data_IF_095560859213
#
_entry.id   IF_095560859213
#
_cell.length_a   1.000
_cell.length_b   1.000
_cell.length_c   1.000
_cell.angle_alpha   90.00
_cell.angle_beta   90.00
_cell.angle_gamma   90.00
#
_symmetry.space_group_name_H-M   'P 1'
#
loop_
_entity.id
_entity.type
_entity.pdbx_description
1 polymer ?
#
# COMPACT_ATOMS: atom_id res chain seq x y z
N UNK A 1 -1.80 -39.17 35.33
CA UNK A 1 -2.75 -38.41 35.95
C UNK A 1 -3.60 -37.86 35.16
N UNK A 2 -4.86 -37.88 35.32
CA UNK A 2 -5.87 -37.08 34.17
C UNK A 2 -6.15 -35.77 34.35
N UNK A 3 -5.69 -35.03 33.56
CA UNK A 3 -6.01 -33.52 33.39
C UNK A 3 -7.13 -33.08 34.15
N UNK A 4 -7.24 -32.44 35.02
CA UNK A 4 -8.74 -31.65 35.19
C UNK A 4 -9.48 -31.20 34.61
N UNK A 5 -10.48 -32.02 33.96
CA UNK A 5 -11.95 -31.31 33.06
C UNK A 5 -11.94 -29.99 33.46
N UNK A 6 -11.41 -29.47 31.92
CA UNK A 6 -11.73 -27.67 32.38
C UNK A 6 -13.50 -27.23 32.12
N UNK A 7 -13.98 -26.92 33.00
CA UNK A 7 -15.31 -26.59 33.03
C UNK A 7 -15.94 -26.22 31.11
N UNK A 8 -16.74 -26.57 31.07
CA UNK A 8 -17.48 -25.98 29.79
C UNK A 8 -17.54 -24.68 29.76
N UNK A 9 -17.74 -23.68 28.84
CA UNK A 9 -17.61 -22.54 29.22
C UNK A 9 -19.20 -22.06 29.23
N UNK A 10 -19.33 -20.80 29.58
CA UNK A 10 -20.95 -20.16 29.82
C UNK A 10 -20.98 -20.35 28.61
N UNK A 11 -22.34 -19.95 27.88
CA UNK A 11 -23.08 -19.78 26.84
C UNK A 11 -22.73 -18.01 26.17
N UNK A 12 -22.38 -17.59 26.87
CA UNK A 12 -22.50 -16.25 26.83
C UNK A 12 -20.34 -16.31 26.50
N UNK A 13 -19.98 -16.46 26.74
CA UNK A 13 -18.24 -16.60 26.84
C UNK A 13 -18.11 -17.38 25.66
N UNK A 14 -18.90 -18.54 25.00
CA UNK A 14 -18.35 -19.15 24.13
C UNK A 14 -19.23 -18.42 22.68
N UNK A 15 -20.37 -17.41 22.93
CA UNK A 15 -20.56 -16.50 21.84
C UNK A 15 -19.40 -15.77 21.87
N UNK A 16 -19.46 -15.12 22.69
CA UNK A 16 -17.52 -13.87 22.98
C UNK A 16 -16.75 -14.42 22.11
N UNK A 17 -16.36 -16.09 22.33
CA UNK A 17 -14.82 -16.62 21.66
C UNK A 17 -15.26 -16.95 19.94
N UNK A 18 -16.54 -17.20 19.89
CA UNK A 18 -16.77 -17.53 18.55
C UNK A 18 -16.14 -16.15 17.04
N UNK A 19 -16.37 -14.79 18.01
CA UNK A 19 -16.16 -13.21 16.80
C UNK A 19 -14.30 -13.20 17.44
N UNK A 20 -14.06 -14.08 17.86
CA UNK A 20 -12.22 -13.57 18.21
C UNK A 20 -12.06 -14.35 16.40
N UNK A 21 -10.81 -12.81 16.24
CA UNK A 21 -9.87 -12.99 14.82
C UNK A 21 -8.75 -13.80 15.62
N UNK A 22 -8.67 -15.20 14.83
CA UNK A 22 -7.39 -15.42 15.44
C UNK A 22 -6.85 -15.36 16.39
N UNK A 23 -7.53 -16.45 17.69
CA UNK A 23 -6.60 -16.49 19.35
C UNK A 23 -5.79 -17.49 18.67
N UNK A 24 -4.58 -17.39 19.87
CA UNK A 24 -3.75 -18.91 20.05
C UNK A 24 -4.47 -19.58 21.00
N UNK A 25 -4.09 -20.99 21.20
CA UNK A 25 -4.53 -21.40 22.28
C UNK A 25 -4.60 -21.12 23.60
N UNK A 26 -3.48 -20.47 23.52
CA UNK A 26 -2.88 -20.37 25.07
C UNK A 26 -4.11 -19.25 25.87
N UNK A 27 -4.27 -18.36 25.01
CA UNK A 27 -5.50 -17.17 25.07
C UNK A 27 -6.44 -17.73 25.74
N UNK A 28 -6.97 -18.90 24.95
CA UNK A 28 -8.76 -19.47 24.91
C UNK A 28 -8.55 -20.42 25.86
N UNK A 29 -7.53 -20.76 26.37
CA UNK A 29 -7.84 -21.46 27.90
C UNK A 29 -7.66 -20.45 29.03
N UNK A 30 -6.65 -19.82 28.66
CA UNK A 30 -6.49 -18.53 29.59
C UNK A 30 -8.23 -18.09 29.78
N UNK A 31 -8.98 -17.55 28.71
CA UNK A 31 -9.73 -17.28 28.86
C UNK A 31 -11.17 -17.89 29.71
N UNK A 32 -10.97 -19.03 29.60
CA UNK A 32 -11.83 -20.26 29.88
C UNK A 32 -11.50 -20.44 31.39
N UNK A 33 -10.13 -19.97 31.89
CA UNK A 33 -10.21 -19.79 33.68
C UNK A 33 -9.83 -18.50 34.61
N UNK A 34 -10.01 -17.59 33.25
CA UNK A 34 -9.61 -16.23 34.33
C UNK A 34 -11.23 -15.08 33.93
N UNK A 35 -11.79 -15.39 34.88
CA UNK A 35 -13.46 -14.58 35.11
C UNK A 35 -13.66 -13.26 34.81
N UNK A 36 -12.11 -12.67 34.84
CA UNK A 36 -11.83 -11.23 34.10
C UNK A 36 -11.94 -10.94 32.68
N UNK A 37 -11.52 -12.00 32.32
CA UNK A 37 -10.72 -12.14 30.63
C UNK A 37 -11.64 -12.63 30.10
N UNK A 38 -12.69 -13.41 30.92
CA UNK A 38 -14.31 -14.07 30.30
C UNK A 38 -15.52 -12.57 30.41
N UNK A 39 -15.22 -11.90 31.31
CA UNK A 39 -16.37 -10.65 31.51
C UNK A 39 -16.19 -9.78 30.35
N UNK A 40 -14.62 -9.59 30.56
CA UNK A 40 -14.11 -8.48 29.50
C UNK A 40 -14.76 -8.87 28.21
N UNK A 41 -14.30 -10.10 27.57
CA UNK A 41 -14.87 -10.92 26.82
C UNK A 41 -16.37 -10.61 26.31
N UNK A 42 -17.22 -10.71 26.85
CA UNK A 42 -18.80 -11.17 27.55
C UNK A 42 -19.18 -9.56 26.88
N UNK A 43 -18.18 -8.82 27.63
CA UNK A 43 -19.12 -7.26 27.89
C UNK A 43 -18.30 -6.58 26.24
N UNK A 44 -17.46 -6.85 25.41
CA UNK A 44 -16.87 -6.19 24.49
C UNK A 44 -17.61 -6.82 23.57
N UNK A 45 -18.28 -8.05 23.36
CA UNK A 45 -19.35 -9.10 22.24
C UNK A 45 -20.51 -8.51 22.83
N UNK A 46 -20.92 -8.12 23.62
CA UNK A 46 -22.33 -7.49 23.63
C UNK A 46 -22.25 -5.96 23.39
N UNK A 47 -21.78 -5.07 23.51
CA UNK A 47 -21.01 -3.93 23.35
C UNK A 47 -21.02 -3.53 21.83
N UNK A 48 -20.08 -5.07 21.02
CA UNK A 48 -19.86 -4.64 19.58
C UNK A 48 -21.17 -4.87 18.55
N UNK A 49 -21.83 -6.05 18.98
CA UNK A 49 -23.21 -6.29 18.67
C UNK A 49 -24.27 -5.32 18.76
N UNK A 50 -24.46 -4.67 19.96
CA UNK A 50 -25.66 -4.08 19.97
C UNK A 50 -25.15 -2.79 19.03
N UNK A 51 -23.69 -2.03 18.80
CA UNK A 51 -23.16 -0.99 18.10
C UNK A 51 -23.44 -1.50 16.32
N UNK A 52 -23.27 -2.20 16.34
CA UNK A 52 -23.59 -2.74 14.49
C UNK A 52 -24.62 -2.93 13.90
N UNK A 53 -25.80 -3.61 15.26
CA UNK A 53 -27.30 -3.55 15.66
C UNK A 53 -27.89 -2.08 15.50
N UNK A 54 -27.25 -1.38 15.91
CA UNK A 54 -27.43 0.05 15.95
C UNK A 54 -27.57 0.74 14.51
N UNK A 55 -26.20 0.52 14.17
CA UNK A 55 -26.24 1.08 12.55
C UNK A 55 -26.80 0.24 11.57
N UNK A 56 -27.12 -0.75 11.76
CA UNK A 56 -27.34 -1.26 10.82
C UNK A 56 -29.34 -1.34 11.04
N UNK A 57 -29.57 -0.75 12.02
CA UNK A 57 -31.09 -0.22 12.42
C UNK A 57 -31.50 1.23 11.78
N UNK A 58 -30.36 1.89 11.67
CA UNK A 58 -30.11 3.43 11.31
C UNK A 58 -29.96 3.07 9.51
N UNK A 59 -30.13 2.31 9.05
CA UNK A 59 -29.94 1.77 7.61
C UNK A 59 -28.04 2.85 6.84
N UNK A 60 -27.41 2.87 8.43
CA UNK A 60 -25.99 3.30 7.95
C UNK A 60 -25.44 2.60 6.34
N UNK A 61 -25.17 3.33 5.70
CA UNK A 61 -24.83 2.99 4.38
C UNK A 61 -25.38 1.58 3.42
N UNK A 62 -26.46 1.54 3.78
CA UNK A 62 -27.15 0.71 3.69
C UNK A 62 -27.21 -1.03 5.15
N UNK A 63 -27.01 -0.84 5.76
CA UNK A 63 -26.59 -1.94 6.46
C UNK A 63 -25.70 -3.01 5.95
N UNK A 64 -25.79 -3.76 7.05
CA UNK A 64 -24.56 -4.70 7.15
C UNK A 64 -23.05 -4.65 7.58
N UNK A 65 -23.47 -4.18 8.99
CA UNK A 65 -22.41 -3.77 9.87
C UNK A 65 -22.38 -4.93 10.42
N UNK A 66 -21.15 -6.03 10.74
CA UNK A 66 -21.42 -7.02 11.66
C UNK A 66 -19.61 -6.60 12.97
N UNK A 67 -19.67 -7.21 13.65
CA UNK A 67 -18.83 -7.18 14.72
C UNK A 67 -17.48 -8.46 15.21
N UNK A 68 -16.45 -7.96 15.39
CA UNK A 68 -15.33 -9.16 15.46
C UNK A 68 -14.47 -8.53 16.48
N UNK A 69 -13.94 -9.48 17.46
CA UNK A 69 -13.18 -9.19 17.96
C UNK A 69 -11.33 -9.40 18.27
N UNK A 70 -10.45 -9.11 18.68
CA UNK A 70 -8.90 -9.49 18.80
C UNK A 70 -8.89 -9.42 19.92
N UNK A 71 -7.91 -11.01 20.06
CA UNK A 71 -7.31 -11.39 21.65
C UNK A 71 -6.46 -9.91 21.97
N UNK A 72 -7.48 -9.46 23.15
CA UNK A 72 -6.71 -8.11 23.77
C UNK A 72 -7.34 -8.66 25.37
N UNK A 73 -6.42 -8.43 26.54
CA UNK A 73 -6.80 -8.38 27.79
C UNK A 73 -7.49 -6.96 28.42
N UNK A 74 -7.02 -6.38 27.54
CA UNK A 74 -8.24 -4.85 27.84
C UNK A 74 -9.54 -5.03 27.03
N UNK A 75 -9.52 -5.49 26.12
CA UNK A 75 -10.91 -5.31 25.55
C UNK A 75 -10.88 -4.41 24.43
N UNK A 76 -10.81 -5.14 22.96
CA UNK A 76 -11.23 -4.21 22.11
C UNK A 76 -12.38 -4.61 21.10
N UNK A 77 -13.43 -3.82 20.04
CA UNK A 77 -14.12 -4.75 19.26
C UNK A 77 -13.82 -3.60 17.77
N UNK A 78 -13.89 -4.55 16.76
CA UNK A 78 -13.92 -3.99 15.84
C UNK A 78 -15.35 -3.90 14.73
N UNK A 79 -15.82 -2.66 14.53
CA UNK A 79 -17.45 -3.04 14.04
C UNK A 79 -17.14 -2.58 12.34
N UNK A 80 -17.48 -3.30 11.65
CA UNK A 80 -17.16 -3.74 10.29
C UNK A 80 -18.38 -3.78 9.01
N UNK A 81 -18.33 -2.68 8.22
CA UNK A 81 -19.23 -3.14 7.13
C UNK A 81 -18.56 -3.78 5.87
N UNK A 82 -19.87 -4.33 5.23
CA UNK A 82 -19.38 -5.24 4.02
C UNK A 82 -18.50 -4.85 3.11
N UNK A 83 -18.48 -3.16 2.74
CA UNK A 83 -17.79 -2.40 1.60
C UNK A 83 -16.31 -1.90 2.58
N UNK A 84 -15.61 -2.19 3.20
CA UNK A 84 -14.20 -2.65 4.15
C UNK A 84 -14.48 -1.34 4.88
N UNK A 85 -15.20 -0.35 4.95
CA UNK A 85 -15.77 0.46 6.44
C UNK A 85 -15.79 -0.16 7.59
N UNK A 86 -14.91 0.04 8.48
CA UNK A 86 -14.41 -0.49 10.08
C UNK A 86 -14.29 1.03 11.11
N UNK A 87 -14.77 0.72 12.27
CA UNK A 87 -14.40 1.26 13.73
C UNK A 87 -14.12 0.14 14.42
N UNK A 88 -12.97 0.64 15.02
CA UNK A 88 -12.15 -0.23 15.78
C UNK A 88 -12.56 0.90 17.61
N UNK A 89 -13.03 0.15 18.47
CA UNK A 89 -13.35 0.81 19.55
C UNK A 89 -12.09 0.19 20.73
N UNK A 90 -11.19 0.82 21.22
CA UNK A 90 -10.23 0.62 21.82
C UNK A 90 -10.15 0.37 23.41
N UNK A 91 -10.04 -0.04 24.32
CA UNK A 91 -9.73 0.04 25.71
C UNK A 91 -8.23 -0.13 25.81
N UNK A 92 -7.42 1.27 26.31
CA UNK A 92 -6.37 1.22 26.11
C UNK A 92 -5.39 1.27 28.04
N UNK A 93 -6.31 0.46 28.44
CA UNK A 93 -6.06 -0.10 29.86
C UNK A 93 -5.73 0.78 31.43
N UNK A 94 -5.34 -0.22 31.99
CA UNK A 94 -5.55 0.15 33.93
C UNK A 94 -5.20 1.21 34.29
N UNK A 95 -3.93 2.07 33.39
CA UNK A 95 -3.58 2.59 34.33
C UNK A 95 -4.66 4.32 34.71
N UNK A 96 -5.29 4.60 34.07
CA UNK A 96 -6.67 6.14 34.27
C UNK A 96 -7.41 5.42 35.43
N UNK A 97 -7.68 5.71 36.50
CA UNK A 97 -8.98 5.77 37.84
C UNK A 97 -10.31 6.14 37.32
N UNK A 98 -10.96 5.96 37.81
CA UNK A 98 -12.52 5.91 37.61
C UNK A 98 -12.75 6.75 36.15
N UNK A 99 -13.66 8.02 35.82
CA UNK A 99 -14.23 7.86 34.41
C UNK A 99 -13.16 8.10 33.05
N UNK A 100 -12.28 8.28 34.02
CA UNK A 100 -11.04 8.17 32.74
C UNK A 100 -10.94 7.02 32.41
N UNK A 101 -10.96 5.80 33.02
CA UNK A 101 -10.41 4.17 32.78
C UNK A 101 -11.82 3.68 32.20
N UNK A 102 -13.17 4.81 32.05
CA UNK A 102 -14.37 3.81 31.08
C UNK A 102 -14.43 4.07 29.96
N UNK A 103 -13.68 4.50 29.33
CA UNK A 103 -13.48 5.45 27.93
C UNK A 103 -12.98 4.34 26.85
N UNK A 104 -13.63 4.26 25.40
CA UNK A 104 -12.92 3.40 24.82
C UNK A 104 -12.56 5.10 23.78
N UNK A 105 -11.14 4.75 22.93
CA UNK A 105 -10.91 5.75 21.86
C UNK A 105 -11.61 4.83 20.71
N UNK A 106 -12.06 5.45 19.69
CA UNK A 106 -12.88 5.01 18.58
C UNK A 106 -11.54 5.55 17.12
N UNK A 107 -11.21 4.54 16.64
CA UNK A 107 -10.47 4.77 15.64
C UNK A 107 -11.29 3.96 14.11
N UNK A 108 -10.75 4.62 13.16
CA UNK A 108 -11.29 4.49 11.69
C UNK A 108 -10.24 3.35 11.09
N UNK A 109 -10.83 2.06 10.52
CA UNK A 109 -10.00 1.49 9.45
C UNK A 109 -9.62 1.73 7.94
N UNK A 110 -8.78 2.06 7.40
CA UNK A 110 -8.38 2.37 6.11
C UNK A 110 -7.39 1.10 5.28
N UNK A 111 -7.65 0.97 3.79
CA UNK A 111 -6.84 0.52 3.23
C UNK A 111 -4.63 0.37 4.14
N UNK A 112 -4.63 -1.28 4.08
CA UNK A 112 -3.50 -1.54 4.49
C UNK A 112 -2.19 -0.12 3.86
N UNK A 113 -1.46 -0.18 4.20
CA UNK A 113 -0.21 0.79 3.55
C UNK A 113 -0.57 2.63 3.40
N UNK A 114 -2.12 2.86 3.47
CA UNK A 114 -2.23 4.40 3.81
C UNK A 114 -1.95 4.85 4.30
N UNK A 115 -1.13 6.53 4.31
CA UNK A 115 -0.15 7.02 4.68
C UNK A 115 -0.98 8.58 5.47
N UNK A 116 -1.56 8.68 4.23
CA UNK A 116 -2.31 10.00 4.26
C UNK A 116 -3.03 10.53 5.32
N UNK A 117 -3.68 11.84 5.19
CA UNK A 117 -4.45 12.49 6.74
C UNK A 117 -5.33 11.16 6.94
N UNK A 118 -5.63 11.46 7.85
CA UNK A 118 -6.67 10.27 8.80
C UNK A 118 -7.91 11.02 9.74
N UNK A 119 -8.99 10.67 9.50
CA UNK A 119 -9.99 11.27 10.63
C UNK A 119 -9.42 10.68 12.03
N UNK A 120 -9.42 11.99 12.64
CA UNK A 120 -8.78 12.36 14.12
C UNK A 120 -9.79 11.17 15.32
N UNK A 121 -9.40 10.32 16.17
CA UNK A 121 -10.04 9.45 16.40
C UNK A 121 -10.97 10.04 17.65
N UNK A 122 -12.39 9.68 18.01
CA UNK A 122 -12.96 10.02 18.98
C UNK A 122 -12.80 9.34 20.83
N UNK A 123 -13.36 9.60 21.38
CA UNK A 123 -13.58 9.02 22.36
C UNK A 123 -15.08 8.90 23.03
N UNK A 124 -15.30 7.87 23.57
CA UNK A 124 -17.02 7.56 24.31
C UNK A 124 -16.90 6.88 25.31
N UNK A 125 -17.92 7.05 26.08
CA UNK A 125 -17.72 6.13 27.62
C UNK A 125 -18.71 4.76 27.31
N UNK A 126 -17.11 4.04 27.77
CA UNK A 126 -18.23 2.41 27.64
C UNK A 126 -19.12 2.12 28.33
N UNK A 127 -19.69 2.90 29.54
CA UNK A 127 -21.10 3.09 30.16
C UNK A 127 -22.21 3.10 29.22
N UNK A 128 -22.16 3.76 28.20
CA UNK A 128 -23.07 4.24 27.44
C UNK A 128 -23.75 3.14 26.43
N UNK A 129 -25.22 3.28 26.53
CA UNK A 129 -25.56 2.40 25.53
C UNK A 129 -25.41 2.22 23.81
N UNK A 130 -25.37 0.82 23.45
CA UNK A 130 -24.57 1.25 22.52
C UNK A 130 -25.21 2.02 21.25
N UNK A 131 -26.50 1.93 21.38
CA UNK A 131 -27.12 3.39 20.22
C UNK A 131 -26.66 4.73 20.42
N UNK A 132 -26.35 4.83 21.61
CA UNK A 132 -26.26 6.29 21.52
C UNK A 132 -24.00 6.54 21.72
N UNK A 133 -23.68 5.24 21.31
CA UNK A 133 -21.88 5.51 20.87
C UNK A 133 -22.28 5.15 19.31
N UNK A 134 -23.27 4.44 19.01
CA UNK A 134 -23.14 4.37 17.48
C UNK A 134 -23.75 6.18 16.87
N UNK A 135 -24.15 6.81 17.81
CA UNK A 135 -24.97 7.98 17.35
C UNK A 135 -23.79 9.08 17.24
N UNK A 136 -23.13 8.90 18.49
CA UNK A 136 -21.57 9.95 18.74
C UNK A 136 -20.90 9.55 17.44
N UNK A 137 -20.66 8.34 17.05
CA UNK A 137 -19.55 8.31 15.48
C UNK A 137 -19.88 8.37 14.46
N UNK A 138 -21.24 8.26 14.30
CA UNK A 138 -22.16 9.09 13.18
C UNK A 138 -21.80 10.61 13.13
N UNK A 139 -22.18 11.23 14.27
CA UNK A 139 -22.01 12.61 14.28
C UNK A 139 -20.69 13.41 14.19
N UNK A 140 -19.51 12.28 14.81
CA UNK A 140 -18.50 12.72 15.19
C UNK A 140 -16.86 12.71 14.45
N UNK A 141 -17.43 11.30 13.55
CA UNK A 141 -16.22 10.68 13.53
C UNK A 141 -16.52 9.92 11.88
N UNK A 142 -18.06 9.60 11.54
CA UNK A 142 -17.79 9.30 10.19
C UNK A 142 -18.02 10.55 9.33
N UNK A 143 -18.38 11.37 9.32
CA UNK A 143 -18.12 12.55 8.22
C UNK A 143 -16.64 12.75 7.79
N UNK A 144 -15.74 12.90 8.37
CA UNK A 144 -14.52 12.83 8.22
C UNK A 144 -13.68 11.67 7.87
N UNK A 145 -14.04 10.50 8.11
CA UNK A 145 -13.81 9.20 7.84
C UNK A 145 -14.07 9.17 6.36
N UNK A 146 -15.45 8.96 5.79
CA UNK A 146 -15.75 9.19 4.69
C UNK A 146 -15.24 10.05 3.67
N UNK A 147 -14.66 11.18 3.90
CA UNK A 147 -14.00 12.13 3.13
C UNK A 147 -12.34 11.51 2.92
N UNK A 148 -12.12 10.82 4.03
CA UNK A 148 -10.76 10.29 4.26
C UNK A 148 -10.55 9.06 3.18
N UNK A 149 -11.58 8.71 3.47
CA UNK A 149 -11.75 6.70 2.77
C UNK A 149 -11.74 6.95 1.43
N UNK A 150 -12.85 7.64 0.91
CA UNK A 150 -12.50 8.01 -0.50
C UNK A 150 -10.96 7.96 -1.61
N UNK A 151 -10.11 8.94 -0.84
CA UNK A 151 -9.24 8.76 -1.07
C UNK A 151 -8.30 7.97 -0.83
N UNK A 152 -7.97 7.14 0.63
CA UNK A 152 -7.31 6.11 0.69
C UNK A 152 -7.55 4.76 0.05
N UNK A 153 -8.98 4.70 -0.58
CA UNK A 153 -9.48 3.70 -1.58
C UNK A 153 -8.66 3.92 -3.04
N UNK A 154 -8.35 5.16 -3.09
CA UNK A 154 -7.96 5.53 -4.24
C UNK A 154 -6.38 5.50 -4.46
N UNK A 155 -5.54 5.49 -2.99
CA UNK A 155 -4.41 5.29 -3.18
C UNK A 155 -4.23 4.03 -3.13
N UNK A 156 -4.77 3.02 -2.17
CA UNK A 156 -4.97 1.64 -2.65
C UNK A 156 -5.09 1.14 -3.56
N UNK A 157 -5.57 1.05 -4.76
CA UNK A 157 -5.85 1.04 -5.84
C UNK A 157 -4.44 1.23 -6.79
N UNK A 158 -3.98 3.01 -6.71
CA UNK A 158 -2.67 3.26 -7.36
C UNK A 158 -1.56 2.13 -6.88
N UNK A 159 -1.43 2.08 -5.41
CA UNK A 159 -0.52 1.28 -4.60
C UNK A 159 -0.47 -0.33 -5.31
N UNK A 160 -1.74 -1.26 -5.39
CA UNK A 160 -1.99 -2.19 -5.56
C UNK A 160 -1.07 -2.24 -7.34
N UNK A 161 -1.67 -1.04 -7.83
CA UNK A 161 -1.34 -1.09 -9.75
C UNK A 161 -0.06 -1.06 -9.83
N UNK A 162 0.56 -0.41 -9.00
CA UNK A 162 1.95 -0.11 -8.70
C UNK A 162 3.00 -1.35 -8.68
N UNK A 163 2.20 -2.41 -7.44
CA UNK A 163 2.66 -3.72 -6.86
C UNK A 163 2.22 -4.56 -7.86
N UNK A 164 1.10 -4.39 -8.90
CA UNK A 164 0.90 -5.63 -9.99
C UNK A 164 2.09 -5.26 -11.19
N UNK A 165 2.53 -4.09 -11.23
CA UNK A 165 3.63 -3.28 -12.33
C UNK A 165 4.63 -3.77 -11.84
N UNK A 166 5.06 -3.47 -10.70
CA UNK A 166 6.30 -4.48 -9.79
C UNK A 166 6.73 -5.47 -10.21
N UNK A 167 5.29 -6.70 -9.95
CA UNK A 167 5.38 -8.04 -10.10
C UNK A 167 6.21 -8.94 -11.67
N UNK A 168 5.09 -7.86 -12.88
CA UNK A 168 5.42 -7.75 -14.09
C UNK A 168 6.65 -7.72 -14.57
N UNK A 169 6.95 -6.32 -14.71
CA UNK A 169 8.64 -6.04 -14.47
C UNK A 169 9.39 -7.01 -14.31
N UNK A 170 9.43 -7.23 -12.55
CA UNK A 170 10.56 -8.41 -12.20
C UNK A 170 10.66 -9.74 -12.15
N UNK A 171 9.62 -10.28 -12.98
CA UNK A 171 9.26 -11.13 -13.55
C UNK A 171 9.84 -11.26 -14.89
N UNK A 172 9.67 -9.88 -16.15
CA UNK A 172 10.44 -9.45 -17.32
C UNK A 172 12.03 -9.49 -17.23
N UNK A 173 12.24 -8.82 -16.30
CA UNK A 173 13.90 -8.87 -16.06
C UNK A 173 14.43 -10.24 -15.47
N UNK A 174 14.39 -10.94 -14.84
CA UNK A 174 14.49 -12.25 -14.30
C UNK A 174 14.69 -13.40 -15.78
N UNK A 175 13.41 -12.87 -17.00
CA UNK A 175 13.31 -13.64 -17.91
C UNK A 175 14.38 -13.03 -18.75
N UNK A 176 15.11 -11.98 -19.03
CA UNK A 176 15.84 -11.17 -19.91
C UNK A 176 17.15 -11.47 -19.25
N UNK A 177 17.49 -11.64 -17.99
CA UNK A 177 18.71 -11.60 -17.91
C UNK A 177 19.06 -12.85 -16.64
N UNK A 178 19.71 -13.76 -17.21
CA UNK A 178 20.09 -15.14 -16.52
C UNK A 178 21.25 -14.65 -15.24
N UNK A 179 20.84 -15.40 -14.36
CA UNK A 179 21.47 -15.09 -13.47
C UNK A 179 21.24 -13.57 -12.32
N UNK A 180 20.00 -12.66 -12.19
CA UNK A 180 19.94 -11.53 -12.04
C UNK A 180 19.10 -11.93 -10.81
N UNK A 181 19.70 -11.43 -9.72
CA UNK A 181 19.05 -11.68 -8.32
C UNK A 181 18.95 -10.26 -7.50
N UNK A 182 17.72 -9.93 -6.65
CA UNK A 182 17.36 -8.83 -5.45
C UNK A 182 18.87 -8.86 -4.88
N UNK A 183 18.96 -7.68 -5.11
CA UNK A 183 20.57 -7.49 -3.89
C UNK A 183 19.59 -7.54 -2.21
N UNK A 184 20.39 -8.36 -1.49
CA UNK A 184 19.91 -8.64 -0.17
C UNK A 184 19.66 -9.45 -0.24
N UNK A 185 19.85 -10.82 -1.30
CA UNK A 185 19.78 -12.52 -1.00
C UNK A 185 18.33 -12.61 -1.12
N UNK A 186 17.55 -11.81 -1.12
CA UNK A 186 15.75 -12.33 -1.12
C UNK A 186 15.90 -12.72 -2.36
N UNK A 187 15.25 -14.25 -2.34
CA UNK A 187 14.24 -14.84 -3.36
C UNK A 187 13.52 -14.48 -4.16
N UNK A 188 13.36 -14.23 -5.72
CA UNK A 188 12.28 -13.63 -6.32
C UNK A 188 11.00 -13.98 -5.90
N UNK A 189 10.54 -15.33 -5.61
CA UNK A 189 9.83 -16.08 -5.70
C UNK A 189 8.92 -15.58 -3.71
N UNK A 190 10.01 -15.28 -3.11
CA UNK A 190 9.53 -14.71 -1.65
C UNK A 190 9.22 -13.25 -1.67
N UNK A 191 9.73 -12.52 -2.73
CA UNK A 191 9.31 -10.74 -2.60
C UNK A 191 9.34 -10.79 -4.46
N UNK A 192 8.36 -11.23 -4.65
CA UNK A 192 7.80 -10.40 -6.01
C UNK A 192 7.66 -9.24 -6.65
N UNK A 193 7.28 -8.55 -5.82
CA UNK A 193 6.99 -6.97 -5.80
C UNK A 193 8.04 -5.97 -5.16
N UNK A 194 9.42 -6.63 -4.88
CA UNK A 194 10.52 -5.96 -4.05
C UNK A 194 10.59 -4.18 -4.66
N UNK A 195 11.39 -3.39 -3.90
CA UNK A 195 11.77 -2.23 -4.55
C UNK A 195 13.14 -2.22 -4.23
N UNK A 196 13.64 -3.05 -4.74
CA UNK A 196 15.40 -2.84 -4.69
C UNK A 196 16.31 -3.23 -6.10
N UNK A 197 17.12 -2.47 -6.07
CA UNK A 197 18.57 -2.68 -7.24
C UNK A 197 18.39 -4.37 -7.42
N UNK A 198 18.70 -4.88 -8.47
CA UNK A 198 19.24 -6.32 -8.75
C UNK A 198 20.70 -6.08 -9.44
N UNK A 199 21.58 -7.36 -8.87
CA UNK A 199 22.78 -7.37 -9.33
C UNK A 199 22.88 -8.87 -9.49
N UNK A 200 23.64 -9.27 -10.79
CA UNK A 200 24.53 -10.09 -11.43
C UNK A 200 25.48 -10.39 -10.94
N UNK A 201 25.81 -11.74 -10.00
CA UNK A 201 27.46 -12.15 -9.50
C UNK A 201 27.37 -12.98 -9.30
N UNK A 202 29.02 -13.82 -9.54
CA UNK A 202 29.39 -15.18 -9.86
C UNK A 202 28.58 -16.29 -8.85
N UNK A 203 28.45 -15.77 -7.83
CA UNK A 203 27.76 -16.38 -6.92
C UNK A 203 26.41 -16.88 -6.67
N UNK A 204 25.60 -16.36 -8.12
CA UNK A 204 24.47 -16.51 -7.83
C UNK A 204 24.30 -17.46 -9.16
N UNK A 205 24.75 -17.68 -10.01
CA UNK A 205 24.66 -18.64 -11.57
C UNK A 205 24.24 -20.18 -10.69
N UNK A 206 23.38 -20.77 -10.97
CA UNK A 206 22.80 -21.83 -10.86
C UNK A 206 24.07 -23.05 -11.19
N UNK A 207 24.63 -23.68 -10.45
CA UNK A 207 25.62 -25.20 -10.70
C UNK A 207 25.44 -25.53 -12.07
N UNK A 208 26.62 -25.43 -13.07
CA UNK A 208 26.46 -25.93 -14.22
C UNK A 208 26.68 -25.27 -15.32
N UNK A 209 25.67 -23.95 -15.16
CA UNK A 209 25.56 -22.72 -15.38
C UNK A 209 27.20 -21.92 -15.87
N UNK A 210 27.35 -21.59 -17.43
CA UNK A 210 28.60 -20.71 -17.33
C UNK A 210 28.40 -19.31 -16.88
N UNK A 211 28.51 -18.53 -15.56
CA UNK A 211 28.66 -17.26 -15.47
C UNK A 211 29.40 -16.50 -16.49
N UNK A 212 28.64 -15.84 -17.71
CA UNK A 212 28.99 -14.75 -18.71
C UNK A 212 30.00 -13.89 -17.91
N UNK A 213 30.80 -13.35 -18.27
CA UNK A 213 31.23 -12.11 -17.23
C UNK A 213 30.87 -10.94 -17.55
N UNK A 214 29.58 -10.94 -17.19
CA UNK A 214 28.17 -9.96 -17.14
C UNK A 214 28.15 -9.64 -15.70
N UNK A 215 28.48 -8.59 -15.68
CA UNK A 215 28.01 -7.69 -14.12
C UNK A 215 26.84 -6.64 -14.68
N UNK A 216 25.80 -6.16 -13.84
CA UNK A 216 25.02 -4.87 -13.89
C UNK A 216 24.34 -4.69 -12.42
N UNK A 217 23.50 -3.80 -12.77
CA UNK A 217 22.60 -3.39 -12.29
C UNK A 217 21.56 -3.09 -12.48
N UNK A 218 20.15 -3.66 -11.76
CA UNK A 218 18.80 -2.75 -12.30
C UNK A 218 18.54 -2.10 -11.08
N UNK A 219 18.14 -0.67 -11.31
CA UNK A 219 17.34 0.19 -10.20
C UNK A 219 15.92 0.65 -10.76
N UNK A 220 14.73 -0.19 -9.73
CA UNK A 220 13.64 0.48 -10.06
C UNK A 220 13.59 1.96 -9.46
N UNK A 221 12.62 2.84 -9.72
CA UNK A 221 12.19 3.61 -9.42
C UNK A 221 10.89 3.18 -8.10
N UNK A 222 10.85 4.12 -7.20
CA UNK A 222 9.49 3.76 -6.33
C UNK A 222 8.52 3.29 -6.67
N UNK A 223 8.12 3.80 -7.64
CA UNK A 223 6.41 3.26 -8.67
C UNK A 223 6.52 2.35 -9.58
N UNK A 224 8.19 1.96 -10.10
CA UNK A 224 8.00 1.09 -10.97
C UNK A 224 7.57 1.71 -12.72
N UNK A 225 7.64 3.02 -12.59
CA UNK A 225 7.59 3.57 -13.85
C UNK A 225 8.71 4.20 -14.79
N UNK A 226 9.95 3.83 -13.96
CA UNK A 226 11.18 4.29 -14.42
C UNK A 226 11.92 3.05 -14.19
N UNK A 227 12.98 2.53 -15.02
CA UNK A 227 13.89 1.24 -14.74
C UNK A 227 15.64 2.01 -15.35
N UNK A 228 16.19 1.77 -14.27
CA UNK A 228 17.48 2.20 -14.54
C UNK A 228 18.62 0.84 -15.07
N UNK A 229 18.95 0.54 -16.03
CA UNK A 229 19.43 -0.92 -16.26
C UNK A 229 21.12 -0.90 -16.27
N UNK A 230 21.89 -0.97 -15.76
CA UNK A 230 23.52 -0.40 -16.06
C UNK A 230 23.78 -1.83 -16.38
N UNK A 231 24.50 -2.38 -17.40
CA UNK A 231 24.98 -3.45 -17.58
C UNK A 231 26.62 -3.04 -17.82
N UNK A 232 27.52 -3.90 -17.27
CA UNK A 232 29.22 -4.23 -17.51
C UNK A 232 29.06 -5.30 -17.70
N UNK A 233 30.37 -5.40 -18.59
CA UNK A 233 31.14 -6.19 -19.65
C UNK A 233 30.49 -7.09 -20.38
N UNK A 234 29.34 -6.71 -21.04
CA UNK A 234 28.15 -7.37 -21.48
C UNK A 234 28.58 -7.60 -23.11
N UNK A 235 29.37 -8.59 -23.94
CA UNK A 235 29.65 -8.68 -25.31
C UNK A 235 28.71 -7.71 -26.06
N UNK A 236 29.34 -7.02 -26.84
CA UNK A 236 28.30 -6.15 -27.49
C UNK A 236 27.08 -6.68 -28.37
N UNK A 237 27.53 -7.85 -29.06
CA UNK A 237 26.50 -8.79 -29.73
C UNK A 237 25.07 -8.39 -28.77
N UNK A 238 25.39 -9.24 -27.36
CA UNK A 238 24.25 -9.39 -26.53
C UNK A 238 23.62 -7.86 -26.06
N UNK A 239 24.00 -7.13 -25.73
CA UNK A 239 23.90 -5.78 -25.44
C UNK A 239 23.12 -5.26 -26.53
N UNK A 240 23.33 -5.53 -28.22
CA UNK A 240 22.42 -5.22 -29.00
C UNK A 240 21.28 -5.80 -29.23
N UNK A 241 21.69 -7.33 -28.89
CA UNK A 241 20.14 -7.95 -28.81
C UNK A 241 18.87 -7.89 -27.49
N UNK A 242 19.31 -7.28 -26.45
CA UNK A 242 19.19 -6.40 -25.29
C UNK A 242 17.93 -5.58 -25.89
N UNK A 243 18.92 -4.69 -26.09
CA UNK A 243 18.25 -3.46 -26.70
C UNK A 243 16.99 -3.41 -27.65
N UNK A 244 17.58 -4.37 -28.31
CA UNK A 244 16.71 -4.89 -29.43
C UNK A 244 15.67 -5.42 -28.72
N UNK A 245 15.53 -6.40 -28.15
CA UNK A 245 14.19 -6.90 -27.00
C UNK A 245 13.72 -6.27 -26.36
N UNK A 246 14.38 -5.02 -25.44
CA UNK A 246 13.89 -3.72 -24.60
C UNK A 246 13.32 -2.83 -25.58
N UNK A 247 13.18 -2.46 -26.50
CA UNK A 247 12.72 -1.48 -27.61
C UNK A 247 11.44 -1.79 -28.13
N UNK A 248 10.91 -3.57 -28.57
CA UNK A 248 10.18 -4.41 -28.96
C UNK A 248 8.96 -4.13 -27.74
N UNK A 249 9.12 -3.69 -26.54
CA UNK A 249 8.15 -3.31 -25.29
C UNK A 249 8.59 -1.67 -24.96
N UNK A 250 9.02 -0.87 -25.75
CA UNK A 250 8.85 0.18 -25.75
C UNK A 250 9.68 1.42 -25.15
N UNK A 251 10.68 0.55 -24.36
CA UNK A 251 12.00 1.36 -23.85
C UNK A 251 12.39 2.38 -25.03
N UNK A 252 13.01 3.79 -24.87
CA UNK A 252 12.58 4.93 -25.37
C UNK A 252 14.04 5.21 -25.58
N UNK A 253 14.86 5.57 -24.69
CA UNK A 253 16.32 5.45 -24.70
C UNK A 253 17.35 4.76 -24.11
N UNK A 254 18.77 4.98 -24.21
CA UNK A 254 19.71 3.99 -23.95
C UNK A 254 20.79 5.03 -24.20
N UNK A 255 22.32 4.71 -23.49
CA UNK A 255 23.06 5.75 -23.79
C UNK A 255 24.60 4.47 -23.24
N UNK A 256 25.89 4.60 -23.79
CA UNK A 256 26.26 3.77 -24.00
C UNK A 256 27.84 4.55 -22.86
N UNK A 257 27.59 3.82 -21.98
CA UNK A 257 28.95 4.72 -21.10
C UNK A 257 30.24 3.87 -20.76
N UNK A 258 30.87 4.93 -21.43
CA UNK A 258 32.69 4.19 -20.95
C UNK A 258 33.08 3.78 -19.78
N UNK A 259 33.51 2.70 -19.51
CA UNK A 259 33.99 2.11 -18.05
C UNK A 259 34.64 3.11 -17.19
N UNK A 260 34.25 3.87 -15.85
CA UNK A 260 34.88 4.82 -15.50
C UNK A 260 34.85 6.52 -15.20
N UNK A 261 33.43 6.49 -16.51
CA UNK A 261 32.51 7.82 -16.52
C UNK A 261 31.20 8.18 -16.13
N UNK A 262 30.90 9.13 -15.71
CA UNK A 262 29.63 9.05 -14.95
C UNK A 262 28.73 9.21 -16.19
N UNK A 263 27.65 8.42 -16.50
CA UNK A 263 26.47 8.84 -17.48
C UNK A 263 25.92 10.03 -17.61
N UNK A 264 25.56 10.48 -18.73
CA UNK A 264 25.13 11.20 -19.17
C UNK A 264 23.92 11.27 -20.06
N UNK A 265 22.76 11.39 -19.33
CA UNK A 265 21.59 11.37 -20.23
C UNK A 265 21.69 12.15 -21.53
N UNK A 266 21.42 11.63 -22.64
CA UNK A 266 20.87 12.56 -23.72
C UNK A 266 19.62 11.70 -24.51
N UNK A 267 18.77 12.99 -23.97
CA UNK A 267 17.13 12.97 -24.45
C UNK A 267 17.36 12.40 -25.84
N UNK A 268 16.74 11.32 -26.27
CA UNK A 268 16.29 11.22 -28.25
C UNK A 268 15.27 12.04 -27.78
N UNK A 269 14.72 13.08 -28.82
CA UNK A 269 14.08 13.47 -29.40
C UNK A 269 13.77 12.70 -30.66
N UNK A 270 12.84 11.56 -30.42
CA UNK A 270 11.94 11.27 -31.97
C UNK A 270 11.39 12.05 -32.95
N UNK A 271 12.80 12.06 -33.70
CA UNK A 271 12.05 12.21 -35.56
C UNK A 271 10.89 11.36 -35.70
N UNK A 272 9.55 12.34 -35.80
CA UNK A 272 8.56 11.10 -36.26
C UNK A 272 8.91 10.46 -37.65
N UNK A 273 8.96 9.04 -38.06
CA UNK A 273 9.55 8.18 -38.95
C UNK A 273 8.19 8.75 -39.97
N UNK A 274 8.53 9.36 -41.03
CA UNK A 274 7.51 9.28 -41.48
C UNK A 274 7.75 8.01 -42.62
N UNK A 275 6.07 7.95 -42.90
CA UNK A 275 5.77 6.93 -43.51
C UNK A 275 6.26 6.24 -44.45
N UNK A 276 6.60 5.26 -44.60
CA UNK A 276 7.30 4.55 -45.99
C UNK A 276 6.63 4.47 -47.14
N UNK A 277 7.29 5.23 -48.19
CA UNK A 277 6.93 5.42 -49.67
C UNK A 277 6.06 4.41 -50.36
N UNK A 278 5.05 4.78 -50.50
CA UNK A 278 4.37 3.80 -51.69
C UNK A 278 5.13 4.37 -52.98
N UNK A 279 5.67 3.60 -53.87
CA UNK A 279 5.63 4.17 -55.13
C UNK A 279 4.64 4.39 -56.24
N UNK A 280 4.18 5.39 -57.07
CA UNK A 280 3.23 5.98 -57.67
C UNK A 280 2.95 5.50 -59.13
N UNK A 281 1.97 5.71 -60.00
CA UNK A 281 0.79 6.53 -59.66
C UNK A 281 -0.50 5.88 -60.38
N UNK A 282 -1.43 6.70 -60.14
CA UNK A 282 -2.63 7.55 -61.12
C UNK A 282 -3.41 8.76 -60.35
N UNK A 283 -3.22 9.47 -61.40
CA UNK A 283 -3.62 11.06 -61.60
C UNK A 283 -4.84 11.34 -60.75
N UNK A 284 -4.92 12.91 -60.53
CA UNK A 284 -6.40 13.07 -60.19
C UNK A 284 -6.12 14.80 -59.64
N UNK A 285 -5.76 15.56 -59.82
CA UNK A 285 -6.61 16.76 -59.22
C UNK A 285 -6.83 17.11 -57.90
N UNK A 286 -5.88 18.38 -57.17
CA UNK A 286 -6.02 19.61 -57.07
C UNK A 286 -6.20 19.92 -55.61
N UNK A 287 -5.86 20.95 -54.96
CA UNK A 287 -5.87 22.50 -54.01
C UNK A 287 -5.23 21.88 -52.59
N UNK A 288 -5.19 22.80 -51.65
CA UNK A 288 -4.26 24.05 -51.73
C UNK A 288 -4.39 24.49 -50.39
N UNK A 289 -2.94 25.52 -50.25
CA UNK A 289 -2.90 26.67 -48.69
C UNK A 289 -3.49 25.54 -47.39
N UNK A 290 -2.39 26.13 -46.51
CA UNK A 290 -2.02 27.33 -46.10
C UNK A 290 -1.19 27.26 -44.70
N UNK A 291 0.40 27.52 -44.94
CA UNK A 291 1.13 27.79 -44.20
C UNK A 291 0.98 29.17 -42.50
N UNK A 292 1.37 29.06 -41.16
CA UNK A 292 1.50 30.23 -40.36
C UNK A 292 0.83 30.52 -39.39
N UNK A 293 1.24 30.24 -38.10
CA UNK A 293 1.50 31.60 -37.12
C UNK A 293 2.20 30.85 -36.02
N UNK A 294 3.60 31.73 -36.06
CA UNK A 294 4.01 31.39 -34.85
C UNK A 294 3.66 32.43 -33.64
N UNK A 295 4.72 32.57 -32.42
CA UNK A 295 4.35 33.45 -31.06
C UNK A 295 3.55 32.80 -29.98
N UNK A 296 4.48 32.35 -28.94
CA UNK A 296 5.66 32.92 -28.12
C UNK A 296 5.45 33.83 -27.12
N UNK A 297 5.07 33.00 -25.38
CA UNK A 297 5.14 34.21 -24.66
C UNK A 297 6.06 33.14 -23.12
N UNK A 298 7.17 33.93 -23.49
CA UNK A 298 8.15 34.16 -22.21
C UNK A 298 7.29 34.70 -20.82
N UNK A 299 7.36 33.93 -19.14
CA UNK A 299 7.11 34.49 -18.40
C UNK A 299 8.06 34.40 -17.25
N UNK A 300 8.60 35.86 -16.84
CA UNK A 300 10.01 35.93 -15.84
C UNK A 300 9.61 35.18 -14.54
N UNK A 301 10.59 34.72 -14.02
CA UNK A 301 10.76 34.73 -12.55
C UNK A 301 11.12 35.65 -11.91
N UNK A 302 10.74 35.93 -10.56
CA UNK A 302 11.14 37.00 -9.60
C UNK A 302 11.12 36.37 -8.58
N UNK A 303 11.75 36.86 -6.95
CA UNK A 303 12.62 36.10 -6.09
C UNK A 303 12.66 36.02 -4.84
N UNK A 304 13.10 35.55 -4.75
CA UNK A 304 13.42 34.73 -3.15
C UNK A 304 13.92 36.58 -2.56
N UNK A 305 13.49 36.90 -1.30
CA UNK A 305 14.23 37.59 -0.11
C UNK A 305 14.07 36.96 0.80
N UNK A 306 15.22 37.09 1.37
CA UNK A 306 15.51 36.73 2.90
C UNK A 306 15.70 38.33 3.42
N UNK A 307 14.88 38.02 4.97
CA UNK A 307 15.22 39.56 5.86
C UNK A 307 15.57 38.62 7.07
N UNK A 308 16.84 38.98 7.97
CA UNK A 308 16.80 39.08 9.26
C UNK A 308 17.04 40.09 10.25
N UNK A 309 16.67 40.26 11.29
CA UNK A 309 16.50 40.77 12.87
C UNK A 309 15.19 40.66 13.06
N UNK A 310 15.07 41.18 14.14
CA UNK A 310 15.77 41.07 15.45
C UNK A 310 15.17 41.36 16.89
N UNK A 311 14.95 40.81 17.92
CA UNK A 311 14.24 41.10 18.81
C UNK A 311 14.17 42.70 19.33
N UNK A 312 13.17 42.61 20.30
CA UNK A 312 13.52 42.33 21.78
C UNK A 312 12.11 42.34 22.90
N UNK A 313 12.29 41.50 23.82
CA UNK A 313 11.86 41.98 25.17
C UNK A 313 10.60 42.59 25.55
N UNK A 314 9.58 41.62 26.36
CA UNK A 314 8.95 42.00 27.50
C UNK A 314 8.89 40.20 27.77
#
# INVERSE_FOLDING_TARGET
MADPQTPAPSPSLAQALSVLVSPDDDFLREAQRNDELARTLTHFDALGRGIAEALNTRDVEGGGWTHTMLPAYWGNVTVRHRDGMHFVFMHHGRSRKGPAGRRLRVETGYPHGYCGWRAEPITVSMDRAPDAIAADVLRRLMPAYKDTLREALADAHRSEAHRQARIGLNGLIEQLVPGIHGVGGVRPCDAPDRKTSFWSGRDHVPEGQYALPVGGSVTLDHDASEVEITLSHVPPALALDLLGHLRRYGVVSGQRVPVGQAPRVIAGELEPRDAVEALPPADGHARRRALHRAQGRVFPSRPVTAAVEAGPTR
#
